data_IF_732478732615
#
_entry.id   IF_732478732615
#
_cell.length_a   1.000
_cell.length_b   1.000
_cell.length_c   1.000
_cell.angle_alpha   90.00
_cell.angle_beta   90.00
_cell.angle_gamma   90.00
#
_symmetry.space_group_name_H-M   'P 1'
#
loop_
_entity.id
_entity.type
_entity.pdbx_description
1 polymer ?
#
# COMPACT_ATOMS: atom_id res chain seq x y z
N UNK A 1 2.60 -19.90 1.64
CA UNK A 1 2.58 -19.08 0.10
C UNK A 1 2.57 -17.87 0.33
N UNK A 2 4.17 -16.96 -0.02
CA UNK A 2 3.80 -15.44 0.53
C UNK A 2 4.15 -14.76 -0.72
N UNK A 3 2.61 -14.51 -1.08
CA UNK A 3 2.14 -13.67 -2.21
C UNK A 3 3.53 -12.12 -2.17
N UNK A 4 3.90 -12.22 -3.71
CA UNK A 4 4.53 -10.31 -3.76
C UNK A 4 5.61 -10.37 -3.36
N UNK A 5 6.15 -9.68 -3.74
CA UNK A 5 7.66 -8.83 -3.63
C UNK A 5 7.63 -7.46 -3.06
N UNK A 6 8.15 -7.10 -2.71
CA UNK A 6 8.18 -5.20 -2.02
C UNK A 6 7.78 -4.14 -2.94
N UNK A 7 8.21 -4.35 -4.10
CA UNK A 7 8.30 -3.80 -5.37
C UNK A 7 6.51 -3.81 -5.96
N UNK A 8 5.97 -5.18 -6.12
CA UNK A 8 4.59 -5.38 -6.42
C UNK A 8 3.79 -5.00 -5.31
N UNK A 9 4.14 -4.54 -4.14
CA UNK A 9 2.97 -4.12 -3.01
C UNK A 9 3.07 -2.70 -3.16
N UNK A 10 4.33 -1.82 -3.56
CA UNK A 10 4.61 -0.38 -3.75
C UNK A 10 3.57 -0.10 -4.96
N UNK A 11 3.75 -1.10 -6.08
CA UNK A 11 3.00 -0.62 -7.47
C UNK A 11 1.30 -0.70 -7.32
N UNK A 12 0.79 -1.58 -6.78
CA UNK A 12 -0.38 -1.90 -6.35
C UNK A 12 -0.96 -0.83 -5.22
N UNK A 13 0.04 -0.51 -4.11
CA UNK A 13 -0.55 0.95 -3.54
C UNK A 13 -0.58 2.15 -4.34
N UNK A 14 0.37 2.68 -5.18
CA UNK A 14 0.25 3.61 -5.70
C UNK A 14 -0.90 3.26 -7.07
N UNK A 15 -1.14 2.23 -7.57
CA UNK A 15 -2.72 2.15 -8.57
C UNK A 15 -3.98 2.32 -7.31
N UNK A 16 -3.62 2.50 -5.87
CA UNK A 16 -5.15 2.35 -5.08
C UNK A 16 -5.12 3.99 -4.89
N UNK A 17 -3.90 4.39 -4.70
CA UNK A 17 -3.55 6.10 -4.30
C UNK A 17 -4.14 7.05 -5.48
N UNK A 18 -3.53 6.61 -6.81
CA UNK A 18 -3.64 7.25 -8.33
C UNK A 18 -5.69 7.02 -8.59
N UNK A 19 -6.20 5.99 -8.28
CA UNK A 19 -7.19 5.69 -8.46
C UNK A 19 -8.21 6.43 -7.38
N UNK A 20 -8.50 5.89 -6.57
CA UNK A 20 -9.33 6.33 -5.10
C UNK A 20 -9.02 7.57 -4.32
N UNK A 21 -7.53 8.15 -4.54
CA UNK A 21 -7.50 9.12 -3.58
C UNK A 21 -7.33 10.70 -4.54
N UNK A 22 -8.00 10.56 -5.54
CA UNK A 22 -8.41 11.72 -6.18
C UNK A 22 -9.22 12.61 -5.46
N UNK A 23 -8.82 14.05 -5.16
CA UNK A 23 -9.56 14.53 -4.13
C UNK A 23 -9.49 14.62 -2.48
N UNK A 24 -8.62 13.70 -2.30
CA UNK A 24 -8.16 13.63 -1.30
C UNK A 24 -9.11 12.73 -0.39
N UNK A 25 -8.80 11.85 1.06
CA UNK A 25 -9.67 11.30 1.77
C UNK A 25 -9.69 10.38 2.03
N UNK A 26 -8.72 9.30 1.15
CA UNK A 26 -8.99 8.35 0.42
C UNK A 26 -7.40 7.59 2.31
N UNK A 27 -7.93 6.73 2.78
CA UNK A 27 -6.92 5.67 3.87
C UNK A 27 -6.73 4.24 3.41
N UNK A 28 -5.35 4.17 3.16
CA UNK A 28 -4.61 3.26 2.97
C UNK A 28 -5.04 1.85 3.96
N UNK A 29 -5.61 0.97 3.94
CA UNK A 29 -5.97 0.17 4.83
C UNK A 29 -5.55 -1.11 3.99
N UNK A 30 -5.45 -2.55 4.96
CA UNK A 30 -5.41 -3.85 4.35
C UNK A 30 -7.39 -4.00 4.76
N UNK A 31 -7.49 -4.93 3.30
CA UNK A 31 -8.70 -5.25 3.15
C UNK A 31 -9.07 -6.24 4.28
N UNK A 32 -8.25 -7.78 4.37
CA UNK A 32 -8.70 -9.06 5.26
C UNK A 32 -7.54 -8.98 6.17
N UNK A 33 -7.26 -9.72 7.14
CA UNK A 33 -6.32 -10.40 8.32
C UNK A 33 -4.95 -10.51 7.88
N UNK A 34 -3.97 -10.41 7.73
CA UNK A 34 -2.25 -10.89 7.93
C UNK A 34 -2.10 -11.90 8.78
N UNK A 35 -2.45 -13.07 8.04
CA UNK A 35 -1.48 -14.28 9.06
C UNK A 35 -0.43 -14.93 8.54
N UNK A 36 -0.25 -14.48 7.38
CA UNK A 36 1.41 -15.04 6.47
C UNK A 36 1.66 -13.87 6.00
N UNK A 37 1.91 -12.36 6.49
CA UNK A 37 2.77 -11.55 5.65
C UNK A 37 4.38 -11.03 5.81
N UNK A 38 5.06 -11.14 4.61
CA UNK A 38 6.25 -10.66 4.49
C UNK A 38 6.49 -9.64 5.45
N UNK A 39 7.01 -9.40 7.00
CA UNK A 39 7.55 -7.92 7.44
C UNK A 39 7.96 -6.93 6.52
N UNK A 40 8.88 -7.13 5.59
CA UNK A 40 9.39 -6.41 4.14
C UNK A 40 8.05 -5.77 3.40
N UNK A 41 7.01 -6.38 3.13
CA UNK A 41 6.38 -5.90 2.36
C UNK A 41 4.81 -5.15 3.13
N UNK A 42 4.96 -5.29 4.16
CA UNK A 42 4.05 -4.90 5.29
C UNK A 42 4.66 -3.36 5.36
N UNK A 43 5.93 -3.39 5.61
CA UNK A 43 6.85 -2.29 5.84
C UNK A 43 7.12 -1.55 4.49
N UNK A 44 7.01 -1.70 3.11
CA UNK A 44 7.33 -1.29 1.71
C UNK A 44 6.06 -0.53 1.96
N UNK A 45 4.51 -1.10 2.04
CA UNK A 45 3.11 -0.68 2.05
C UNK A 45 3.36 0.47 2.66
N UNK A 46 3.33 0.58 4.07
CA UNK A 46 3.37 1.50 4.79
C UNK A 46 4.34 3.16 4.56
N UNK A 47 5.45 2.78 4.60
CA UNK A 47 6.51 3.68 3.60
C UNK A 47 6.38 4.20 2.10
N UNK A 48 5.98 3.16 1.49
CA UNK A 48 5.21 4.28 0.26
C UNK A 48 4.21 5.04 0.68
N UNK A 49 3.21 4.59 1.04
CA UNK A 49 1.77 5.08 1.41
C UNK A 49 2.11 6.56 2.12
N UNK A 50 3.21 6.64 3.07
CA UNK A 50 3.60 8.46 3.57
C UNK A 50 4.44 8.88 2.51
N UNK A 51 5.11 8.13 1.92
CA UNK A 51 5.93 9.05 0.99
C UNK A 51 5.03 9.64 -0.43
N UNK A 52 4.46 8.71 -1.10
CA UNK A 52 4.00 8.75 -2.41
C UNK A 52 2.00 9.54 -2.12
N UNK A 53 1.19 8.93 -1.07
CA UNK A 53 0.39 9.12 -0.85
C UNK A 53 0.15 10.50 0.36
N UNK A 54 0.95 11.39 -0.50
CA UNK A 54 0.63 12.90 0.63
C UNK A 54 -0.40 13.75 -0.32
N UNK A 55 -1.58 14.04 0.03
CA UNK A 55 -2.18 14.98 -0.73
C UNK A 55 -1.71 16.80 -0.45
N UNK A 56 -1.21 17.32 -1.64
CA UNK A 56 -0.75 18.85 -1.87
C UNK A 56 -1.76 19.71 -1.62
#
# INVERSE_FOLDING_TARGET
>A
MTVGTTQQVKDYAKKLIDTAGKGGGYIMANGAFFDNVKPENLKAMVDFTKEYGVYK
#
